data_IF_805199482379
#
_entry.id   IF_805199482379
#
_cell.length_a   1.000
_cell.length_b   1.000
_cell.length_c   1.000
_cell.angle_alpha   90.00
_cell.angle_beta   90.00
_cell.angle_gamma   90.00
#
_symmetry.space_group_name_H-M   'P 1'
#
loop_
_entity.id
_entity.type
_entity.pdbx_description
1 polymer ?
#
# COMPACT_ATOMS: atom_id res chain seq x y z
N UNK A 1 -10.26 -8.19 53.07
CA UNK A 1 -10.83 -8.99 52.02
C UNK A 1 -10.61 -10.25 51.34
N UNK A 2 -11.85 -10.79 51.25
CA UNK A 2 -11.73 -12.52 51.47
C UNK A 2 -11.59 -12.69 49.97
N UNK A 3 -10.10 -14.08 50.06
CA UNK A 3 -9.77 -14.39 48.77
C UNK A 3 -11.10 -14.52 47.93
N UNK A 4 -12.18 -14.83 48.36
CA UNK A 4 -13.42 -14.65 47.36
C UNK A 4 -13.76 -13.85 46.52
N UNK A 5 -13.53 -12.42 47.33
CA UNK A 5 -13.51 -11.22 46.84
C UNK A 5 -12.21 -11.06 46.01
N UNK A 6 -11.47 -11.36 46.86
CA UNK A 6 -10.33 -10.78 45.34
C UNK A 6 -10.54 -11.89 43.97
N UNK A 7 -10.90 -13.14 43.94
CA UNK A 7 -11.11 -13.99 42.49
C UNK A 7 -12.22 -13.49 41.52
N UNK A 8 -13.43 -12.70 42.12
CA UNK A 8 -14.38 -11.98 41.67
C UNK A 8 -14.16 -10.84 41.15
N UNK A 9 -13.32 -9.86 41.37
CA UNK A 9 -12.51 -8.43 40.99
C UNK A 9 -11.08 -8.97 40.01
N UNK A 10 -10.43 -10.06 39.98
CA UNK A 10 -9.63 -10.73 39.31
C UNK A 10 -10.30 -10.91 37.57
N UNK A 11 -11.54 -11.56 37.61
CA UNK A 11 -12.58 -12.37 36.99
C UNK A 11 -13.48 -11.30 36.12
N UNK A 12 -13.45 -9.88 37.00
CA UNK A 12 -14.54 -9.02 36.29
C UNK A 12 -13.88 -7.87 35.48
N UNK A 13 -12.35 -7.76 36.09
CA UNK A 13 -11.56 -7.12 35.61
C UNK A 13 -11.04 -7.75 34.19
N UNK A 14 -10.83 -8.92 34.14
CA UNK A 14 -10.21 -9.63 32.77
C UNK A 14 -11.72 -9.31 31.79
N UNK A 15 -12.87 -9.60 32.25
CA UNK A 15 -14.05 -9.86 31.10
C UNK A 15 -14.13 -8.40 30.69
N UNK A 16 -14.00 -7.77 31.44
CA UNK A 16 -14.16 -5.80 30.99
C UNK A 16 -12.50 -5.61 30.07
N UNK A 17 -11.92 -6.13 30.18
CA UNK A 17 -10.68 -6.29 28.96
C UNK A 17 -10.61 -6.78 27.99
N UNK A 18 -11.47 -8.26 28.17
CA UNK A 18 -11.38 -8.82 26.80
C UNK A 18 -12.51 -7.98 26.12
N UNK A 19 -13.74 -7.41 26.84
CA UNK A 19 -14.82 -7.10 25.99
C UNK A 19 -14.67 -5.45 25.43
N UNK A 20 -13.36 -4.57 25.93
CA UNK A 20 -12.63 -3.78 25.38
C UNK A 20 -11.87 -4.27 23.93
N UNK A 21 -10.87 -5.19 23.95
CA UNK A 21 -10.21 -5.79 22.96
C UNK A 21 -11.23 -5.70 22.03
N UNK A 22 -12.15 -6.70 22.13
CA UNK A 22 -13.12 -7.38 21.45
C UNK A 22 -14.14 -5.88 20.63
N UNK A 23 -14.10 -5.06 21.55
CA UNK A 23 -14.93 -4.21 20.78
C UNK A 23 -13.90 -2.88 20.28
N UNK A 24 -13.01 -3.03 20.44
CA UNK A 24 -12.28 -2.13 19.63
C UNK A 24 -11.72 -2.74 18.09
N UNK A 25 -11.15 -3.96 18.23
CA UNK A 25 -11.17 -4.90 17.01
C UNK A 25 -12.59 -4.55 16.00
N UNK A 26 -13.70 -4.83 16.78
CA UNK A 26 -14.81 -5.17 15.81
C UNK A 26 -15.32 -3.31 15.07
N UNK A 27 -14.56 -2.76 15.93
CA UNK A 27 -14.88 -1.13 15.43
C UNK A 27 -13.77 -1.30 14.22
N UNK A 28 -12.77 -1.48 14.36
CA UNK A 28 -11.39 -1.40 13.37
C UNK A 28 -11.78 -2.45 12.38
N UNK A 29 -12.61 -3.61 12.04
CA UNK A 29 -13.32 -4.40 11.00
C UNK A 29 -13.87 -3.76 10.30
N UNK A 30 -14.87 -2.69 11.34
CA UNK A 30 -16.25 -2.08 10.36
C UNK A 30 -15.59 -1.29 9.33
N UNK A 31 -14.32 -0.48 9.85
CA UNK A 31 -13.64 0.59 9.14
C UNK A 31 -12.88 0.31 8.20
N UNK A 32 -12.42 -1.25 7.96
CA UNK A 32 -11.25 -1.96 6.86
C UNK A 32 -11.97 -2.91 6.24
N UNK A 33 -13.78 -2.46 5.99
CA UNK A 33 -14.20 -3.62 4.77
C UNK A 33 -13.76 -2.89 3.72
N UNK A 34 -12.75 -3.62 2.76
CA UNK A 34 -12.90 -3.57 1.26
C UNK A 34 -13.50 -4.03 0.53
N UNK A 35 -14.07 -2.72 -0.45
CA UNK A 35 -15.21 -2.98 -1.05
C UNK A 35 -15.06 -4.49 -2.31
N UNK A 36 -16.02 -4.76 -2.39
CA UNK A 36 -15.71 -5.60 -3.82
C UNK A 36 -15.14 -4.86 -4.92
N UNK A 37 -13.85 -5.24 -4.80
CA UNK A 37 -12.89 -4.93 -5.94
C UNK A 37 -13.23 -5.55 -7.40
N UNK A 38 -13.12 -4.72 -8.31
CA UNK A 38 -12.80 -5.65 -9.70
C UNK A 38 -11.33 -6.60 -9.37
N UNK A 39 -11.12 -8.26 -9.89
CA UNK A 39 -9.55 -8.65 -10.07
C UNK A 39 -8.64 -7.55 -10.98
N UNK A 40 -7.82 -7.94 -9.74
CA UNK A 40 -6.88 -6.68 -10.65
C UNK A 40 -6.38 -5.39 -10.23
N UNK A 41 -7.53 -4.96 -9.16
CA UNK A 41 -6.87 -3.72 -8.70
C UNK A 41 -6.82 -3.92 -7.01
N UNK A 42 -6.11 -2.51 -7.29
CA UNK A 42 -4.92 -2.53 -6.09
C UNK A 42 -5.57 -1.42 -4.91
N UNK A 43 -6.10 -1.39 -3.78
CA UNK A 43 -6.30 -0.77 -3.24
C UNK A 43 -5.57 -0.01 -2.47
N UNK A 44 -5.87 1.17 -2.17
CA UNK A 44 -4.95 2.26 -1.36
C UNK A 44 -5.76 2.88 -0.03
N UNK A 45 -4.87 2.52 1.00
CA UNK A 45 -5.82 3.01 2.36
C UNK A 45 -4.66 4.44 2.51
N UNK A 46 -5.21 5.09 3.41
CA UNK A 46 -4.29 6.49 4.06
C UNK A 46 -4.74 6.65 5.45
N UNK A 47 -3.76 6.34 6.20
CA UNK A 47 -3.86 6.48 7.68
C UNK A 47 -4.48 5.19 8.20
N UNK A 48 -4.85 4.57 7.29
CA UNK A 48 -5.58 2.77 7.89
C UNK A 48 -6.76 2.38 7.39
N UNK A 49 -7.46 3.81 6.61
CA UNK A 49 -9.02 3.86 5.65
C UNK A 49 -8.57 3.60 4.65
N UNK A 50 -9.55 2.79 3.94
CA UNK A 50 -9.17 2.54 2.54
C UNK A 50 -9.57 3.68 2.40
N UNK A 51 -8.93 4.17 0.66
CA UNK A 51 -9.80 5.38 0.41
C UNK A 51 -10.03 5.58 -1.32
N UNK A 52 -9.12 4.69 -2.02
CA UNK A 52 -9.24 4.43 -3.06
C UNK A 52 -9.23 3.46 -3.87
N UNK A 53 -8.73 2.72 -4.76
CA UNK A 53 -8.50 1.87 -5.50
C UNK A 53 -7.61 2.02 -6.78
N UNK A 54 -6.71 1.29 -7.38
CA UNK A 54 -6.49 1.43 -8.40
C UNK A 54 -6.64 0.26 -9.33
N UNK A 55 -7.84 -0.11 -9.93
CA UNK A 55 -8.08 -0.40 -10.88
C UNK A 55 -7.16 -1.07 -12.84
N UNK A 56 -7.90 -2.00 -12.97
CA UNK A 56 -7.17 -2.26 -14.62
C UNK A 56 -7.60 -0.96 -15.37
N UNK A 57 -9.24 -0.76 -15.33
CA UNK A 57 -9.27 0.31 -16.24
C UNK A 57 -8.88 1.94 -15.82
N UNK A 58 -8.32 1.81 -15.05
CA UNK A 58 -7.68 3.20 -15.01
C UNK A 58 -6.37 3.53 -15.76
N UNK A 59 -5.36 2.30 -16.06
CA UNK A 59 -4.49 2.10 -17.28
C UNK A 59 -4.73 2.66 -18.66
N UNK A 60 -6.16 2.90 -18.45
CA UNK A 60 -6.82 3.62 -19.64
C UNK A 60 -6.23 4.78 -20.02
N UNK A 61 -6.23 5.72 -18.88
CA UNK A 61 -6.32 7.10 -18.40
C UNK A 61 -5.04 7.87 -18.44
N UNK A 62 -3.97 6.27 -18.63
CA UNK A 62 -3.03 6.44 -17.91
C UNK A 62 -1.65 6.77 -18.81
N UNK A 63 -0.77 7.51 -19.15
CA UNK A 63 0.52 6.83 -20.20
C UNK A 63 2.04 6.15 -20.08
N UNK A 64 1.84 5.69 -20.61
CA UNK A 64 2.95 4.73 -20.87
C UNK A 64 4.17 5.31 -20.74
N UNK A 65 5.14 4.58 -19.80
CA UNK A 65 6.14 5.32 -20.50
C UNK A 65 7.27 4.24 -19.89
N UNK A 66 9.02 4.30 -20.32
CA UNK A 66 9.68 2.85 -20.72
C UNK A 66 11.23 3.68 -19.78
N UNK A 67 12.01 2.64 -19.11
CA UNK A 67 13.60 2.92 -19.05
C UNK A 67 13.97 1.18 -19.55
N UNK A 68 15.89 1.38 -19.89
CA UNK A 68 16.56 0.61 -19.92
C UNK A 68 16.76 -0.51 -18.47
N UNK A 69 16.83 -0.86 -17.78
CA UNK A 69 17.25 -1.50 -16.53
C UNK A 69 19.03 -1.43 -16.68
N UNK A 70 19.09 -1.65 -15.33
CA UNK A 70 21.23 -1.32 -15.53
C UNK A 70 21.25 -2.90 -15.41
N UNK A 71 20.98 -4.13 -15.13
CA UNK A 71 21.29 -5.09 -14.78
C UNK A 71 21.19 -6.15 -15.75
N UNK A 72 20.03 -6.69 -16.36
CA UNK A 72 20.08 -6.93 -17.12
C UNK A 72 19.53 -6.09 -18.96
N UNK A 73 19.88 -4.95 -18.96
CA UNK A 73 19.51 -4.08 -20.40
C UNK A 73 18.17 -4.50 -20.87
N UNK A 74 16.96 -4.78 -20.46
CA UNK A 74 15.68 -5.07 -20.27
C UNK A 74 14.89 -3.71 -20.41
N UNK A 75 14.38 -3.68 -21.23
CA UNK A 75 13.15 -2.48 -21.25
C UNK A 75 12.13 -2.79 -20.21
N UNK A 76 11.77 -1.78 -19.04
CA UNK A 76 10.61 -2.29 -18.46
C UNK A 76 9.86 -0.79 -18.77
N UNK A 77 8.63 -1.36 -19.15
CA UNK A 77 7.45 -0.29 -19.67
C UNK A 77 5.95 -0.65 -18.80
N UNK A 78 5.61 0.90 -18.20
CA UNK A 78 4.40 0.80 -17.70
C UNK A 78 4.09 2.70 -17.51
N UNK A 79 3.63 2.61 -16.15
CA UNK A 79 2.93 3.60 -15.54
C UNK A 79 3.48 4.41 -14.13
N UNK A 80 3.90 5.63 -14.46
CA UNK A 80 4.61 6.17 -13.42
C UNK A 80 3.35 6.36 -11.86
N UNK A 81 4.46 5.84 -10.56
CA UNK A 81 2.96 5.41 -9.53
C UNK A 81 2.70 7.10 -9.29
N UNK A 82 3.23 8.16 -9.26
CA UNK A 82 3.11 9.73 -9.02
C UNK A 82 1.17 9.70 -9.63
N UNK A 83 1.18 9.28 -11.23
CA UNK A 83 0.38 9.57 -11.84
C UNK A 83 -0.90 8.78 -11.54
N UNK A 84 -0.47 7.19 -11.19
CA UNK A 84 -1.61 6.65 -10.57
C UNK A 84 -2.15 6.84 -9.29
N UNK A 85 -0.90 7.51 -8.65
CA UNK A 85 -1.46 8.43 -6.91
C UNK A 85 -2.54 9.55 -7.28
N UNK A 86 -1.73 10.39 -8.21
CA UNK A 86 -2.68 11.14 -8.71
C UNK A 86 -4.64 11.60 -9.36
N UNK A 87 -4.28 9.87 -10.15
CA UNK A 87 -5.67 9.86 -10.82
C UNK A 87 -6.44 9.15 -9.57
N UNK A 88 -5.99 8.09 -8.53
CA UNK A 88 -7.03 7.55 -7.62
C UNK A 88 -7.50 8.50 -6.38
N UNK A 89 -6.20 9.16 -5.70
CA UNK A 89 -6.57 10.05 -4.79
C UNK A 89 -6.26 11.49 -5.03
N UNK A 90 -7.57 11.63 -5.64
CA UNK A 90 -7.83 13.12 -5.95
C UNK A 90 -7.85 13.91 -4.42
N UNK A 91 -7.43 15.03 -4.97
CA UNK A 91 -7.37 16.62 -2.99
C UNK A 91 -6.48 15.88 -2.27
N UNK A 92 -5.45 15.21 -2.44
CA UNK A 92 -4.25 15.03 -1.90
C UNK A 92 -3.76 15.65 -1.81
N UNK A 93 -3.30 17.03 -0.38
CA UNK A 93 -1.85 17.56 -0.35
C UNK A 93 -0.96 17.52 -0.07
N UNK A 94 0.09 16.53 -0.79
CA UNK A 94 1.28 15.64 -0.72
C UNK A 94 2.23 16.57 0.34
N UNK A 95 2.49 16.10 1.22
CA UNK A 95 4.36 16.46 1.36
C UNK A 95 5.13 15.54 1.02
N UNK A 96 6.30 16.39 0.93
CA UNK A 96 7.88 15.62 0.31
C UNK A 96 7.90 14.59 1.32
N UNK A 97 7.51 14.17 2.48
CA UNK A 97 8.22 13.43 3.35
C UNK A 97 6.67 12.37 3.33
N UNK A 98 5.48 12.54 3.21
CA UNK A 98 4.01 11.52 3.00
C UNK A 98 5.40 10.31 2.44
N UNK A 99 5.03 8.73 3.34
CA UNK A 99 5.28 7.99 3.00
C UNK A 99 4.00 7.30 2.29
N UNK A 100 4.41 6.33 1.03
CA UNK A 100 3.78 5.47 0.24
C UNK A 100 4.80 4.14 0.63
N UNK A 101 3.85 3.23 1.34
CA UNK A 101 4.18 1.88 0.87
C UNK A 101 4.00 0.81 -0.36
N UNK A 102 4.33 0.42 -0.83
CA UNK A 102 4.22 -0.48 -1.69
C UNK A 102 4.32 -1.84 -1.45
N UNK A 103 2.84 -2.80 -0.81
CA UNK A 103 3.21 -4.15 -1.05
C UNK A 103 2.62 -5.36 -1.56
N UNK A 104 3.17 -6.46 -1.23
CA UNK A 104 3.08 -7.46 -1.93
C UNK A 104 2.69 -8.66 -0.64
N UNK A 105 2.43 -9.87 -1.69
CA UNK A 105 2.16 -10.93 -0.46
C UNK A 105 3.87 -11.20 0.00
N UNK A 106 5.02 -10.72 -0.63
CA UNK A 106 6.06 -11.26 -0.25
C UNK A 106 6.62 -10.45 -0.03
N UNK A 107 6.67 -8.89 -0.31
CA UNK A 107 7.71 -7.63 0.03
C UNK A 107 6.91 -6.95 0.12
N UNK A 108 7.68 -5.89 0.61
CA UNK A 108 7.06 -4.35 0.77
C UNK A 108 8.47 -3.45 0.70
N UNK A 109 8.27 -2.21 -0.15
CA UNK A 109 8.67 -1.19 -0.16
C UNK A 109 8.04 0.25 0.56
N UNK A 110 9.50 1.48 0.98
CA UNK A 110 8.73 2.71 1.77
C UNK A 110 9.46 3.62 0.46
N UNK A 111 8.77 4.47 -0.12
CA UNK A 111 9.02 5.47 -0.67
C UNK A 111 8.52 6.55 -0.28
N UNK A 112 9.69 8.15 -0.36
CA UNK A 112 8.58 9.05 0.25
C UNK A 112 8.16 9.50 -0.97
N UNK A 113 7.09 11.16 -1.12
CA UNK A 113 6.35 11.18 -2.12
C UNK A 113 8.03 12.15 -2.83
N UNK A 114 8.49 12.59 -2.46
CA UNK A 114 9.83 13.37 -3.08
C UNK A 114 10.47 12.39 -4.09
N UNK A 115 10.72 11.15 -3.89
CA UNK A 115 11.29 10.01 -4.80
C UNK A 115 10.04 9.55 -5.93
N UNK A 116 8.92 9.34 -5.09
CA UNK A 116 8.04 9.37 -6.45
C UNK A 116 7.37 9.94 -7.32
N UNK A 117 7.33 11.55 -6.31
CA UNK A 117 7.52 12.57 -7.59
C UNK A 117 8.00 13.15 -8.85
N UNK A 118 9.57 12.93 -8.15
CA UNK A 118 10.52 12.77 -9.40
C UNK A 118 10.59 12.19 -10.59
N UNK A 119 10.33 12.55 -11.60
CA UNK A 119 10.42 11.17 -12.92
C UNK A 119 11.27 11.13 -13.35
N UNK A 120 12.30 11.59 -12.82
CA UNK A 120 13.86 10.88 -13.07
C UNK A 120 14.38 9.32 -12.32
N UNK A 121 12.94 9.31 -11.38
CA UNK A 121 13.57 7.78 -10.29
C UNK A 121 12.86 6.75 -11.13
N UNK A 122 11.65 7.27 -11.88
CA UNK A 122 11.12 5.90 -12.74
C UNK A 122 10.21 5.28 -11.78
N UNK A 123 9.79 5.93 -10.84
CA UNK A 123 9.37 4.92 -9.83
C UNK A 123 7.68 4.40 -10.73
N UNK A 124 7.23 3.53 -11.07
CA UNK A 124 6.62 2.87 -12.22
C UNK A 124 6.25 1.70 -11.82
N UNK A 125 4.85 0.82 -11.91
CA UNK A 125 4.13 0.02 -12.21
C UNK A 125 4.84 -0.50 -13.92
N UNK A 126 5.22 -1.74 -13.62
CA UNK A 126 5.28 -2.61 -15.78
C UNK A 126 4.61 -3.69 -14.91
N UNK A 127 4.10 -4.62 -16.35
CA UNK A 127 3.20 -5.46 -16.24
C UNK A 127 4.27 -6.65 -16.32
N UNK A 128 4.54 -7.79 -15.07
CA UNK A 128 4.41 -8.66 -14.94
C UNK A 128 3.81 -9.99 -15.95
N UNK A 129 4.94 -10.64 -16.38
CA UNK A 129 4.65 -11.66 -17.41
C UNK A 129 2.84 -12.52 -17.03
N UNK A 130 2.76 -12.53 -15.79
CA UNK A 130 1.48 -13.37 -15.42
C UNK A 130 0.34 -12.37 -15.24
N UNK A 131 0.43 -10.88 -15.81
CA UNK A 131 -1.12 -10.47 -15.87
C UNK A 131 -1.15 -9.48 -14.48
N UNK A 132 0.01 -9.12 -13.67
CA UNK A 132 0.10 -8.59 -12.19
C UNK A 132 1.51 -7.40 -12.68
N UNK A 133 0.88 -6.18 -11.67
CA UNK A 133 2.11 -5.17 -11.46
C UNK A 133 3.25 -5.68 -10.67
N UNK A 134 4.52 -5.23 -10.81
CA UNK A 134 5.65 -5.22 -10.27
C UNK A 134 5.81 -3.88 -10.05
N UNK A 135 6.86 -2.94 -9.28
CA UNK A 135 7.35 -2.09 -9.11
C UNK A 135 8.57 -2.22 -9.07
N UNK A 136 8.81 -1.11 -10.33
CA UNK A 136 10.35 -1.14 -10.87
C UNK A 136 10.68 0.39 -10.61
N UNK A 137 12.15 0.43 -10.22
CA UNK A 137 12.45 1.75 -10.42
C UNK A 137 14.33 1.91 -10.50
N UNK A 138 15.16 3.28 -11.04
CA UNK A 138 16.33 4.04 -11.04
C UNK A 138 17.23 3.84 -9.77
N UNK A 139 16.05 3.92 -8.25
CA UNK A 139 16.87 3.91 -7.23
C UNK A 139 17.37 2.93 -6.98
N UNK A 140 18.83 3.11 -5.79
CA UNK A 140 19.37 2.06 -5.27
C UNK A 140 18.85 0.96 -4.76
N UNK A 141 18.11 1.29 -4.34
CA UNK A 141 17.27 0.15 -3.49
C UNK A 141 15.82 -0.60 -4.19
N UNK A 142 15.87 -0.46 -5.29
CA UNK A 142 14.84 -0.58 -6.37
C UNK A 142 15.57 -0.99 -7.89
N UNK A 143 17.00 -0.99 -8.27
CA UNK A 143 17.44 -0.91 -9.45
C UNK A 143 18.09 -1.90 -9.35
N UNK A 144 17.76 -3.51 -9.07
CA UNK A 144 17.72 -4.65 -9.29
C UNK A 144 16.77 -5.61 -9.18
N UNK A 145 16.52 -6.32 -9.80
CA UNK A 145 14.88 -7.19 -10.18
C UNK A 145 15.05 -8.03 -9.11
N UNK A 146 15.44 -8.28 -8.01
CA UNK A 146 14.93 -9.10 -7.33
C UNK A 146 15.45 -7.92 -5.51
N UNK A 147 15.37 -6.64 -5.98
CA UNK A 147 14.72 -5.52 -5.27
C UNK A 147 13.25 -5.32 -5.12
N UNK A 148 12.93 -4.79 -6.51
CA UNK A 148 11.21 -4.98 -7.18
C UNK A 148 10.20 -5.80 -6.29
N UNK A 149 9.12 -4.88 -6.16
CA UNK A 149 7.62 -5.60 -5.86
C UNK A 149 7.24 -6.54 -6.37
N UNK A 150 7.43 -7.40 -6.73
CA UNK A 150 6.20 -8.83 -7.91
C UNK A 150 4.78 -8.87 -6.79
N UNK A 151 3.80 -8.79 -7.79
CA UNK A 151 2.48 -9.35 -7.73
C UNK A 151 1.99 -8.19 -6.66
N UNK A 152 1.88 -6.45 -6.60
CA UNK A 152 1.41 -5.36 -6.31
C UNK A 152 0.31 -6.01 -5.47
N UNK A 153 -0.18 -6.22 -4.43
CA UNK A 153 -1.30 -6.23 -3.63
C UNK A 153 -2.49 -5.23 -2.83
N UNK A 154 -1.38 -3.78 -2.99
CA UNK A 154 -1.58 -2.92 -1.94
C UNK A 154 -0.81 -1.34 -2.03
N UNK A 155 -1.52 -0.44 -1.39
CA UNK A 155 -0.48 0.80 -1.67
C UNK A 155 -1.43 1.29 -0.10
N UNK A 156 -0.21 1.87 0.50
CA UNK A 156 -0.31 2.62 1.61
C UNK A 156 0.33 3.59 2.10
N UNK A 157 -0.55 4.83 2.34
CA UNK A 157 -0.11 6.05 2.48
C UNK A 157 -0.29 6.69 3.55
N UNK A 158 0.70 7.41 4.16
CA UNK A 158 0.99 7.41 5.71
C UNK A 158 1.36 8.98 5.78
N UNK A 159 0.90 10.04 6.21
CA UNK A 159 1.25 11.40 6.30
C UNK A 159 2.27 12.03 7.99
N UNK A 160 3.17 12.53 7.77
CA UNK A 160 3.74 13.14 9.27
C UNK A 160 2.88 13.90 9.94
#
# INVERSE_FOLDING_TARGET
MSSKTRVIVALGVLALIIAAVLGIEALRRRQSATPDLPPGSIPITFNGEFVAAFTPADLEQLQQVSFVDAEEGKTQEGWLLRDVLHLTVEDMAWTPQAQVTVVSNSKSVQLTWAEIDDPANWVMFDLAGRGTLKLVSVLERLNTRDEWVQDVTNLVIEQP
#
